data_IF_721549460926
#
_entry.id   IF_721549460926
#
_cell.length_a   1.000
_cell.length_b   1.000
_cell.length_c   1.000
_cell.angle_alpha   90.00
_cell.angle_beta   90.00
_cell.angle_gamma   90.00
#
_symmetry.space_group_name_H-M   'P 1'
#
loop_
_entity.id
_entity.type
_entity.pdbx_description
1 polymer ?
#
# COMPACT_ATOMS: atom_id res chain seq x y z
N UNK A 1 -28.44 14.68 9.30
CA UNK A 1 -27.63 13.04 9.69
C UNK A 1 -26.10 12.81 9.28
N UNK A 2 -25.09 12.95 10.22
CA UNK A 2 -23.99 13.12 10.29
C UNK A 2 -23.32 11.15 9.73
N UNK A 3 -22.81 11.72 8.70
CA UNK A 3 -22.32 10.30 8.19
C UNK A 3 -21.30 10.53 9.05
N UNK A 4 -20.59 9.45 9.52
CA UNK A 4 -19.76 8.92 10.29
C UNK A 4 -18.93 8.41 9.38
N UNK A 5 -17.86 8.79 8.28
CA UNK A 5 -17.11 7.92 7.65
C UNK A 5 -16.06 6.83 8.33
N UNK A 6 -16.25 5.42 7.97
CA UNK A 6 -15.79 4.79 8.94
C UNK A 6 -13.93 4.76 8.41
N UNK A 7 -13.19 5.37 9.08
CA UNK A 7 -12.04 5.12 9.35
C UNK A 7 -11.27 4.89 8.07
N UNK A 8 -10.46 5.10 7.15
CA UNK A 8 -9.94 4.44 6.47
C UNK A 8 -8.80 3.72 6.83
N UNK A 9 -8.89 2.29 7.09
CA UNK A 9 -7.96 1.13 7.12
C UNK A 9 -7.44 1.28 6.03
N UNK A 10 -6.03 1.89 5.67
CA UNK A 10 -5.51 2.04 4.30
C UNK A 10 -5.06 0.86 3.83
N UNK A 11 -5.46 0.09 2.74
CA UNK A 11 -5.01 -1.04 2.52
C UNK A 11 -3.53 -1.84 3.42
N UNK A 12 -2.85 -0.53 3.21
CA UNK A 12 -1.77 -1.07 4.06
C UNK A 12 -1.37 -1.96 5.82
N UNK A 13 -2.42 -0.79 6.49
CA UNK A 13 -2.59 -1.26 8.15
C UNK A 13 -3.34 -2.25 7.90
N UNK A 14 -4.12 -3.27 6.87
CA UNK A 14 -4.62 -4.50 6.80
C UNK A 14 -3.38 -5.49 6.39
N UNK A 15 -2.43 -4.85 5.77
CA UNK A 15 -1.29 -5.49 5.43
C UNK A 15 -0.50 -5.93 6.69
N UNK A 16 -0.27 -4.82 7.89
CA UNK A 16 0.43 -5.10 8.87
C UNK A 16 0.03 -5.81 9.57
N UNK A 17 -1.58 -5.94 9.69
CA UNK A 17 -2.39 -6.96 10.29
C UNK A 17 -2.30 -8.32 9.98
N UNK A 18 -2.38 -8.50 8.67
CA UNK A 18 -2.09 -10.09 8.12
C UNK A 18 -0.73 -10.30 8.20
N UNK A 19 0.29 -9.65 8.50
CA UNK A 19 2.18 -9.76 8.35
C UNK A 19 2.51 -9.79 9.85
N UNK A 20 1.82 -9.95 10.49
CA UNK A 20 1.82 -10.18 12.27
C UNK A 20 2.28 -11.12 12.44
N UNK A 21 2.90 -11.88 12.59
CA UNK A 21 3.67 -13.22 13.25
C UNK A 21 3.98 -12.67 15.04
N UNK A 22 4.28 -13.55 15.54
CA UNK A 22 4.55 -14.00 17.33
C UNK A 22 5.05 -11.99 17.97
N UNK A 23 5.89 -11.38 17.28
CA UNK A 23 6.57 -10.65 18.08
C UNK A 23 6.10 -8.75 18.43
N UNK A 24 4.55 -8.55 17.41
CA UNK A 24 3.98 -7.58 17.69
C UNK A 24 3.59 -7.60 19.46
N UNK A 25 3.71 -8.58 20.20
CA UNK A 25 3.37 -8.31 21.31
C UNK A 25 4.42 -8.37 22.22
N UNK A 26 5.75 -7.90 21.95
CA UNK A 26 7.00 -7.64 22.63
C UNK A 26 7.28 -6.33 22.50
N UNK A 27 6.98 -5.57 21.73
CA UNK A 27 7.44 -4.28 21.46
C UNK A 27 6.43 -3.17 22.00
N UNK A 28 5.62 -3.35 22.75
CA UNK A 28 3.93 -2.94 23.07
C UNK A 28 3.26 -2.06 22.50
N UNK A 29 1.64 -2.28 22.77
CA UNK A 29 1.05 -1.39 21.88
C UNK A 29 0.66 0.16 21.45
N UNK A 30 1.60 0.27 21.95
CA UNK A 30 2.09 2.21 22.02
C UNK A 30 2.98 1.94 20.48
N UNK A 31 4.22 1.38 20.98
CA UNK A 31 5.36 1.59 20.11
C UNK A 31 4.43 0.95 18.55
N UNK A 32 4.27 0.10 18.52
CA UNK A 32 3.50 -0.39 17.45
C UNK A 32 2.34 0.42 16.28
N UNK A 33 1.57 1.12 17.52
CA UNK A 33 1.13 2.55 16.79
C UNK A 33 1.20 3.41 16.20
N UNK A 34 2.46 3.46 16.82
CA UNK A 34 3.32 4.53 16.65
C UNK A 34 4.26 4.24 15.22
N UNK A 35 4.30 3.05 15.39
CA UNK A 35 5.21 2.69 13.96
C UNK A 35 4.34 2.55 13.09
N UNK A 36 3.21 2.20 12.97
CA UNK A 36 2.17 1.83 12.05
C UNK A 36 1.82 3.63 11.32
N UNK A 37 2.02 4.30 12.06
CA UNK A 37 1.81 5.95 11.82
C UNK A 37 2.96 6.30 10.66
N UNK A 38 4.22 6.31 11.65
CA UNK A 38 5.47 6.50 11.26
C UNK A 38 5.61 6.02 9.60
N UNK A 39 4.84 4.64 9.08
CA UNK A 39 5.10 3.76 8.23
C UNK A 39 4.19 4.15 6.77
N UNK A 40 2.45 4.92 7.72
CA UNK A 40 2.00 5.51 6.41
C UNK A 40 2.57 6.79 6.20
N UNK A 41 2.84 7.64 7.12
CA UNK A 41 3.90 8.93 6.85
C UNK A 41 4.51 8.59 5.82
N UNK A 42 5.20 7.25 5.90
CA UNK A 42 6.58 7.33 4.80
C UNK A 42 6.06 7.10 3.80
N UNK A 43 5.23 6.00 3.49
CA UNK A 43 4.29 6.04 2.19
C UNK A 43 3.55 7.06 1.50
N UNK A 44 2.70 8.06 2.21
CA UNK A 44 2.46 9.35 1.86
C UNK A 44 3.01 9.90 0.86
N UNK A 45 4.41 10.33 1.55
CA UNK A 45 5.73 10.94 1.23
C UNK A 45 6.16 10.23 -0.09
N UNK A 46 6.31 9.42 -0.09
CA UNK A 46 6.81 8.48 -1.57
C UNK A 46 5.75 9.15 -3.04
N UNK A 47 4.36 8.99 -2.55
CA UNK A 47 3.27 9.20 -3.40
C UNK A 47 3.41 11.07 -3.70
N UNK A 48 3.71 11.35 -2.39
CA UNK A 48 3.32 12.89 -2.43
C UNK A 48 4.74 13.27 -3.71
N UNK A 49 6.10 12.66 -3.50
CA UNK A 49 7.33 13.14 -4.03
C UNK A 49 7.27 12.69 -6.00
N UNK A 50 6.33 11.65 -5.96
CA UNK A 50 6.10 10.72 -7.61
C UNK A 50 5.26 11.83 -8.24
N UNK A 51 4.02 12.01 -7.77
CA UNK A 51 3.27 13.26 -7.99
C UNK A 51 3.57 14.77 -8.64
N UNK A 52 4.75 14.71 -7.19
CA UNK A 52 5.47 16.28 -7.62
C UNK A 52 6.78 16.28 -8.90
N UNK A 53 7.18 15.28 -8.88
CA UNK A 53 8.05 14.77 -9.90
C UNK A 53 7.48 15.05 -11.75
N UNK A 54 6.16 14.12 -11.54
CA UNK A 54 5.76 14.17 -12.78
C UNK A 54 4.50 15.57 -13.23
N UNK A 55 4.56 16.26 -12.22
CA UNK A 55 4.63 17.51 -12.37
C UNK A 55 5.57 18.69 -12.97
N UNK A 56 7.05 18.35 -12.21
CA UNK A 56 7.83 19.05 -12.36
C UNK A 56 8.43 18.08 -13.73
N UNK A 57 8.38 17.38 -14.34
CA UNK A 57 8.41 16.80 -15.54
C UNK A 57 7.60 17.62 -16.58
N UNK A 58 6.24 17.22 -16.76
CA UNK A 58 5.44 18.16 -17.41
C UNK A 58 6.04 19.27 -17.78
N UNK A 59 6.38 20.24 -16.80
CA UNK A 59 6.76 21.60 -17.12
C UNK A 59 8.54 21.98 -17.80
N UNK A 60 8.75 20.33 -17.80
CA UNK A 60 10.09 20.40 -18.26
C UNK A 60 11.50 20.77 -17.02
N UNK A 61 10.90 20.65 -16.18
CA UNK A 61 11.69 20.69 -14.73
C UNK A 61 12.34 19.41 -14.72
N UNK A 62 13.09 18.89 -15.81
CA UNK A 62 13.55 17.69 -15.62
C UNK A 62 15.06 17.17 -14.38
N UNK A 63 15.66 18.16 -14.17
CA UNK A 63 16.42 18.15 -13.10
C UNK A 63 15.51 17.75 -11.08
N UNK A 64 15.07 19.16 -11.34
CA UNK A 64 13.58 18.36 -10.53
C UNK A 64 12.65 17.35 -10.17
N UNK A 65 13.13 16.66 -11.53
CA UNK A 65 11.73 15.47 -11.57
C UNK A 65 12.88 14.20 -11.10
N UNK A 66 13.73 14.41 -11.60
CA UNK A 66 15.01 13.37 -11.03
C UNK A 66 15.21 13.24 -9.37
N UNK A 67 15.56 14.59 -9.03
CA UNK A 67 16.00 14.64 -7.63
C UNK A 67 14.25 14.35 -6.98
N UNK A 68 13.51 14.74 -7.30
CA UNK A 68 12.02 14.22 -6.82
C UNK A 68 11.87 13.02 -6.44
N UNK A 69 12.15 11.84 -7.54
CA UNK A 69 12.43 10.33 -7.82
C UNK A 69 13.11 9.68 -7.02
N UNK A 70 14.52 10.30 -6.86
CA UNK A 70 15.49 10.16 -5.75
C UNK A 70 15.19 9.60 -4.14
N UNK A 71 14.78 11.27 -3.94
CA UNK A 71 14.03 11.26 -2.65
C UNK A 71 13.10 10.36 -2.20
N UNK A 72 11.88 9.74 -3.57
CA UNK A 72 11.01 8.81 -3.23
C UNK A 72 11.40 7.53 -3.40
N UNK A 73 12.74 7.52 -3.68
CA UNK A 73 13.20 6.03 -3.20
C UNK A 73 13.71 6.21 -2.03
N UNK A 74 14.55 6.75 -1.31
CA UNK A 74 14.98 7.02 -0.05
C UNK A 74 14.29 7.20 0.92
N UNK A 75 12.48 7.55 0.75
CA UNK A 75 11.77 7.08 1.32
C UNK A 75 11.02 5.86 1.16
N UNK A 76 11.52 5.21 0.15
CA UNK A 76 11.05 3.72 0.07
C UNK A 76 11.77 2.76 0.96
N UNK A 77 12.92 3.35 1.39
CA UNK A 77 14.15 2.56 1.69
C UNK A 77 13.93 3.13 3.48
N UNK A 78 13.79 3.84 3.62
CA UNK A 78 13.32 4.11 5.22
C UNK A 78 11.80 3.44 5.37
N UNK A 79 10.93 3.42 4.46
CA UNK A 79 9.46 2.27 5.13
C UNK A 79 9.86 1.22 4.99
N UNK A 80 10.81 0.25 4.19
CA UNK A 80 11.29 -0.61 4.76
C UNK A 80 12.28 -0.89 5.40
N UNK A 81 13.03 -0.03 5.95
CA UNK A 81 13.93 -0.18 7.33
C UNK A 81 12.76 -0.26 8.53
N UNK A 82 11.58 0.57 8.77
CA UNK A 82 11.39 0.85 9.70
C UNK A 82 9.97 -0.42 9.53
N UNK A 83 9.83 -1.02 8.56
CA UNK A 83 8.44 -2.44 8.50
C UNK A 83 9.52 -3.36 9.01
N UNK A 84 10.73 -4.02 8.62
CA UNK A 84 11.38 -4.59 8.91
C UNK A 84 11.65 -4.86 10.39
N UNK A 85 12.48 -3.57 10.79
CA UNK A 85 12.00 -3.23 12.05
C UNK A 85 10.62 -3.53 13.30
N UNK A 86 9.79 -3.10 13.10
CA UNK A 86 8.35 -3.19 13.62
C UNK A 86 8.18 -4.88 13.20
N UNK A 87 7.73 -5.46 12.19
CA UNK A 87 7.14 -6.43 11.93
C UNK A 87 8.20 -7.94 12.43
N UNK A 88 9.28 -7.49 12.58
CA UNK A 88 10.64 -8.81 12.84
C UNK A 88 10.43 -9.57 11.26
N UNK A 89 11.21 -10.55 11.86
CA UNK A 89 11.76 -11.62 10.79
C UNK A 89 10.46 -12.23 10.27
N UNK A 90 10.50 -12.05 9.36
CA UNK A 90 9.17 -13.00 7.79
C UNK A 90 10.36 -13.56 7.04
N UNK A 91 10.12 -14.97 6.86
CA UNK A 91 10.68 -15.83 5.43
C UNK A 91 9.93 -15.25 4.30
N UNK A 92 10.75 -14.92 3.68
CA UNK A 92 9.63 -14.27 1.82
C UNK A 92 9.15 -15.52 1.72
N UNK A 93 8.81 -16.79 2.11
CA UNK A 93 7.40 -16.95 1.58
C UNK A 93 6.21 -16.60 2.67
N UNK A 94 6.50 -16.53 3.65
CA UNK A 94 5.26 -15.58 4.71
C UNK A 94 4.78 -14.37 4.35
N UNK A 95 5.89 -13.39 3.69
CA UNK A 95 5.69 -12.33 3.35
C UNK A 95 4.73 -12.55 1.90
N UNK A 96 5.09 -13.14 1.00
CA UNK A 96 5.32 -13.18 -0.38
C UNK A 96 3.15 -13.63 -0.03
N UNK A 97 3.27 -14.82 0.59
CA UNK A 97 1.81 -15.07 1.15
C UNK A 97 0.49 -14.09 1.52
N UNK A 98 1.15 -13.33 2.06
CA UNK A 98 0.66 -11.94 2.99
C UNK A 98 0.51 -10.89 2.32
N UNK A 99 1.12 -10.93 1.08
CA UNK A 99 0.87 -9.66 -0.20
C UNK A 99 -0.01 -10.20 -1.36
N UNK A 100 -0.05 -11.62 -1.39
CA UNK A 100 -1.13 -12.46 -2.43
C UNK A 100 -2.27 -12.75 -1.70
N UNK A 101 -2.95 -12.81 0.03
CA UNK A 101 -4.14 -12.42 0.51
C UNK A 101 -4.66 -11.04 0.28
N UNK A 102 -3.85 -10.19 0.21
CA UNK A 102 -3.85 -8.47 0.48
C UNK A 102 -4.61 -8.30 -1.22
N UNK A 103 -3.42 -8.67 -1.82
CA UNK A 103 -3.57 -8.38 -3.99
C UNK A 103 -5.25 -8.81 -3.75
N UNK A 104 -5.39 -10.75 -3.68
CA UNK A 104 -6.67 -11.10 -3.62
C UNK A 104 -8.22 -10.26 -3.20
N UNK A 105 -7.59 -10.04 -1.87
CA UNK A 105 -8.81 -8.51 -0.96
C UNK A 105 -9.12 -7.58 -1.50
N UNK A 106 -7.59 -7.16 -2.41
CA UNK A 106 -8.18 -5.73 -3.02
C UNK A 106 -8.72 -5.77 -4.35
N UNK A 107 -8.48 -6.92 -5.16
CA UNK A 107 -8.90 -7.15 -6.22
C UNK A 107 -10.84 -7.44 -5.93
N UNK A 108 -10.91 -8.71 -4.98
CA UNK A 108 -12.59 -9.32 -4.99
C UNK A 108 -13.59 -8.23 -4.25
N UNK A 109 -13.03 -7.54 -3.22
CA UNK A 109 -13.94 -7.05 -2.20
C UNK A 109 -13.26 -5.31 -2.55
N UNK A 110 -12.45 -4.94 -1.81
CA UNK A 110 -12.04 -3.83 -1.39
C UNK A 110 -12.23 -2.56 -2.57
N UNK A 111 -11.71 -3.24 -3.77
CA UNK A 111 -11.91 -2.07 -5.04
C UNK A 111 -13.38 -1.87 -5.38
N UNK A 112 -13.78 -3.15 -5.50
CA UNK A 112 -15.30 -3.29 -6.64
C UNK A 112 -16.26 -2.78 -5.36
N UNK A 113 -16.14 -2.90 -4.18
CA UNK A 113 -16.87 -1.93 -3.04
C UNK A 113 -16.85 -0.44 -3.13
N UNK A 114 -15.41 0.07 -3.34
CA UNK A 114 -14.97 1.66 -3.71
C UNK A 114 -15.71 1.88 -5.25
N UNK A 115 -15.73 1.21 -5.40
CA UNK A 115 -16.11 1.72 -7.11
C UNK A 115 -18.00 1.49 -7.08
N UNK A 116 -18.19 0.96 -6.89
CA UNK A 116 -19.89 0.76 -6.09
C UNK A 116 -20.83 1.94 -5.50
N UNK A 117 -19.20 2.72 -4.14
CA UNK A 117 -19.14 3.88 -3.79
C UNK A 117 -19.25 4.84 -4.78
N UNK A 118 -18.72 4.43 -5.58
CA UNK A 118 -18.18 5.91 -6.48
C UNK A 118 -19.15 5.77 -7.67
N UNK A 119 -19.72 5.13 -7.79
CA UNK A 119 -20.71 5.02 -9.05
C UNK A 119 -22.13 5.89 -8.61
N UNK A 120 -22.76 5.16 -6.74
CA UNK A 120 -23.68 6.01 -6.54
C UNK A 120 -23.49 7.20 -5.93
N UNK A 121 -21.98 7.42 -6.42
CA UNK A 121 -21.97 9.31 -5.94
C UNK A 121 -21.99 10.25 -6.92
N UNK A 122 -21.74 9.29 -8.10
CA UNK A 122 -21.88 9.98 -9.40
C UNK A 122 -20.94 10.35 -10.12
N UNK A 123 -19.05 9.49 -9.38
CA UNK A 123 -18.59 10.20 -10.01
C UNK A 123 -17.85 9.03 -10.58
N UNK A 124 -18.03 8.98 -11.49
CA UNK A 124 -18.05 7.84 -12.94
C UNK A 124 -16.50 7.91 -13.10
N UNK A 125 -15.32 8.68 -13.25
CA UNK A 125 -14.29 8.73 -13.29
C UNK A 125 -13.30 7.89 -12.29
N UNK A 126 -13.82 8.05 -11.03
CA UNK A 126 -13.09 7.49 -10.19
C UNK A 126 -13.45 5.92 -9.75
N UNK A 127 -14.64 5.91 -10.21
CA UNK A 127 -15.18 4.08 -10.34
C UNK A 127 -14.41 3.30 -10.91
N UNK A 128 -14.36 4.08 -12.44
CA UNK A 128 -13.57 3.48 -13.69
C UNK A 128 -12.20 3.45 -12.82
N UNK A 129 -11.70 4.16 -12.42
CA UNK A 129 -10.02 3.95 -11.94
C UNK A 129 -9.97 2.70 -10.55
N UNK A 130 -11.19 2.58 -9.89
CA UNK A 130 -11.51 1.49 -8.62
C UNK A 130 -11.48 -0.20 -9.84
N UNK A 131 -12.20 -0.07 -10.67
CA UNK A 131 -12.44 -1.30 -11.85
C UNK A 131 -10.72 -1.54 -11.94
N UNK A 132 -10.24 -0.80 -12.97
CA UNK A 132 -8.90 -1.16 -12.88
C UNK A 132 -8.04 -1.48 -12.46
N UNK A 133 -7.67 -0.77 -11.22
CA UNK A 133 -7.06 -1.35 -10.12
C UNK A 133 -7.37 -2.63 -9.50
N UNK A 134 -8.86 -3.02 -9.61
CA UNK A 134 -8.74 -4.30 -9.20
C UNK A 134 -8.94 -5.53 -10.22
N UNK A 135 -8.70 -5.42 -11.53
CA UNK A 135 -8.11 -6.21 -12.78
C UNK A 135 -6.80 -6.26 -12.28
N UNK A 136 -5.94 -5.22 -11.95
CA UNK A 136 -4.18 -5.03 -11.65
C UNK A 136 -4.14 -5.62 -10.62
N UNK A 137 -4.61 -5.96 -9.56
CA UNK A 137 -4.71 -6.56 -8.30
C UNK A 137 -4.72 -7.85 -8.37
N UNK A 138 -5.38 -8.03 -9.18
CA UNK A 138 -5.96 -10.03 -9.34
C UNK A 138 -4.86 -10.49 -10.56
N UNK A 139 -4.09 -9.51 -11.59
CA UNK A 139 -2.81 -9.94 -12.18
C UNK A 139 -1.88 -9.94 -11.46
N UNK A 140 -1.92 -9.10 -10.27
CA UNK A 140 -0.08 -8.95 -9.18
C UNK A 140 -0.90 -10.35 -8.06
N UNK A 141 -2.10 -10.82 -7.82
CA UNK A 141 -2.23 -12.41 -7.08
C UNK A 141 -2.00 -13.31 -7.76
N UNK A 142 -1.92 -13.00 -8.54
CA UNK A 142 -1.70 -14.88 -9.88
C UNK A 142 -0.11 -14.56 -10.09
N UNK A 143 0.51 -12.91 -10.37
CA UNK A 143 1.98 -13.16 -10.57
C UNK A 143 2.54 -13.80 -9.12
N UNK A 144 2.45 -13.21 -7.97
CA UNK A 144 2.48 -13.99 -6.49
C UNK A 144 2.22 -15.59 -6.37
N UNK A 145 1.22 -15.95 -6.88
CA UNK A 145 0.96 -17.43 -6.96
C UNK A 145 2.37 -18.02 -7.87
N UNK A 146 2.55 -17.23 -8.98
CA UNK A 146 3.24 -18.17 -9.81
C UNK A 146 5.03 -18.07 -9.05
N UNK A 147 5.36 -16.76 -8.38
CA UNK A 147 6.64 -16.41 -7.46
C UNK A 147 6.86 -17.95 -6.93
N UNK A 148 5.42 -18.23 -5.94
CA UNK A 148 5.67 -19.04 -4.86
C UNK A 148 5.92 -20.47 -5.39
N UNK A 149 5.17 -20.53 -6.60
CA UNK A 149 5.11 -21.99 -7.25
C UNK A 149 6.51 -22.74 -7.50
N UNK A 150 7.03 -21.22 -7.91
CA UNK A 150 8.84 -21.68 -8.09
C UNK A 150 9.61 -21.21 -6.94
N UNK A 151 9.49 -21.43 -5.81
CA UNK A 151 10.40 -21.34 -4.53
C UNK A 151 10.53 -22.63 -3.55
N UNK A 152 11.66 -22.54 -3.61
CA UNK A 152 12.04 -23.81 -2.64
C UNK A 152 11.24 -24.70 -1.53
#
# INVERSE_FOLDING_TARGET
MKLKLPVSVSVLALALLALGGCNRWRVGPSLVKQGDAALAEKTRRIGAYLITANLAEKEGNIQAAIYLRQVANEELRHASELATSLLGVQTAKQAITSLQLLETKAATLTYPEIAAVARRNSRKNTARLFDALSIDENRHAAGLTAVMAGMP
#
